data_IF_074600377622
#
_entry.id   IF_074600377622
#
_cell.length_a   1.000
_cell.length_b   1.000
_cell.length_c   1.000
_cell.angle_alpha   90.00
_cell.angle_beta   90.00
_cell.angle_gamma   90.00
#
_symmetry.space_group_name_H-M   'P 1'
#
loop_
_entity.id
_entity.type
_entity.pdbx_description
1 polymer ?
#
# COMPACT_ATOMS: atom_id res chain seq x y z
N UNK A 1 12.99 38.13 -4.71
CA UNK A 1 12.83 38.33 -5.56
C UNK A 1 13.24 37.99 -7.02
N UNK A 2 14.04 37.09 -7.21
CA UNK A 2 15.23 36.87 -7.80
C UNK A 2 14.20 35.11 -8.28
N UNK A 3 13.78 34.69 -7.18
CA UNK A 3 13.87 33.02 -7.54
C UNK A 3 12.37 32.93 -8.06
N UNK A 4 11.50 34.19 -8.06
CA UNK A 4 10.06 34.17 -8.36
C UNK A 4 9.35 34.09 -9.74
N UNK A 5 10.43 34.09 -10.35
CA UNK A 5 10.63 34.07 -12.24
C UNK A 5 11.12 32.70 -12.64
N UNK A 6 11.88 31.86 -12.17
CA UNK A 6 12.25 30.64 -12.64
C UNK A 6 10.79 29.25 -12.80
N UNK A 7 10.77 28.78 -13.61
CA UNK A 7 9.58 27.71 -14.56
C UNK A 7 9.70 27.05 -13.70
N UNK A 8 8.37 26.57 -12.73
CA UNK A 8 8.44 25.22 -11.92
C UNK A 8 7.40 24.56 -12.61
N UNK A 9 8.28 23.20 -12.68
CA UNK A 9 7.23 21.98 -12.84
C UNK A 9 7.44 20.86 -11.77
N UNK A 10 5.96 20.80 -11.46
CA UNK A 10 5.75 20.10 -10.07
C UNK A 10 5.35 18.65 -10.94
N UNK A 11 5.69 17.36 -9.80
CA UNK A 11 4.84 15.95 -10.92
C UNK A 11 3.80 15.82 -9.24
N UNK A 12 3.25 16.12 -9.57
CA UNK A 12 2.12 15.85 -8.37
C UNK A 12 1.72 14.27 -7.55
N UNK A 13 1.84 13.48 -8.72
CA UNK A 13 1.63 12.06 -8.11
C UNK A 13 2.59 11.37 -9.19
N UNK A 14 3.02 10.03 -9.27
CA UNK A 14 3.40 9.26 -9.99
C UNK A 14 3.28 7.48 -9.53
N UNK A 15 2.35 7.03 -8.62
CA UNK A 15 2.30 5.99 -8.03
C UNK A 15 1.51 5.34 -9.06
N UNK A 16 1.04 5.39 -10.14
CA UNK A 16 0.61 4.72 -11.47
C UNK A 16 1.75 4.12 -13.00
N UNK A 17 3.00 5.39 -12.39
CA UNK A 17 5.00 4.96 -13.19
C UNK A 17 4.87 2.99 -13.19
N UNK A 18 4.59 3.00 -14.74
CA UNK A 18 5.12 1.88 -15.07
C UNK A 18 6.42 1.07 -14.63
N UNK A 19 7.43 2.17 -14.36
CA UNK A 19 8.60 1.56 -13.56
C UNK A 19 8.72 1.51 -12.39
N UNK A 20 7.72 2.10 -11.61
CA UNK A 20 7.34 1.62 -10.13
C UNK A 20 6.88 1.06 -9.82
N UNK A 21 5.38 0.44 -10.67
CA UNK A 21 4.51 -0.86 -10.82
C UNK A 21 5.16 -2.53 -10.44
N UNK A 22 6.41 -1.98 -11.66
CA UNK A 22 6.74 -3.31 -12.14
C UNK A 22 8.42 -3.40 -11.09
N UNK A 23 9.00 -2.79 -10.43
CA UNK A 23 9.79 -2.87 -9.43
C UNK A 23 9.05 -3.26 -8.25
N UNK A 24 8.02 -2.76 -7.94
CA UNK A 24 6.72 -3.17 -6.97
C UNK A 24 6.57 -5.07 -6.20
N UNK A 25 6.11 -4.95 -7.63
CA UNK A 25 5.91 -6.84 -8.25
C UNK A 25 7.50 -7.18 -8.88
N UNK A 26 8.09 -6.79 -8.25
CA UNK A 26 9.42 -7.94 -8.66
C UNK A 26 10.09 -7.92 -7.39
N UNK A 27 9.82 -7.04 -5.96
CA UNK A 27 9.91 -7.04 -4.64
C UNK A 27 9.38 -8.44 -4.22
N UNK A 28 8.30 -7.87 -4.37
CA UNK A 28 6.82 -8.48 -3.98
C UNK A 28 7.27 -10.35 -4.21
N UNK A 29 7.25 -10.23 -5.78
CA UNK A 29 7.41 -11.92 -5.95
C UNK A 29 9.25 -12.19 -5.25
N UNK A 30 10.30 -11.40 -4.97
CA UNK A 30 11.37 -12.05 -4.53
C UNK A 30 11.04 -12.21 -2.91
N UNK A 31 10.02 -11.24 -2.46
CA UNK A 31 9.94 -11.80 -1.13
C UNK A 31 8.90 -12.71 -0.87
N UNK A 32 8.05 -13.13 -1.75
CA UNK A 32 7.34 -14.30 -1.83
C UNK A 32 8.30 -15.32 -1.53
N UNK A 33 9.16 -15.94 -2.39
CA UNK A 33 10.15 -16.50 -2.50
C UNK A 33 10.67 -16.83 -1.66
N UNK A 34 10.97 -16.26 -0.77
CA UNK A 34 11.91 -16.57 0.84
C UNK A 34 10.88 -17.17 1.65
N UNK A 35 9.74 -17.60 1.42
CA UNK A 35 8.67 -18.47 2.02
C UNK A 35 8.97 -19.98 1.75
N UNK A 36 8.68 -20.87 2.72
CA UNK A 36 8.42 -22.47 1.84
C UNK A 36 7.61 -22.81 1.31
N UNK A 37 6.37 -21.94 1.16
CA UNK A 37 4.99 -21.99 0.81
C UNK A 37 4.98 -20.63 0.12
N UNK A 38 5.56 -20.33 -0.64
CA UNK A 38 5.06 -19.33 -1.61
C UNK A 38 3.36 -18.74 -2.02
N UNK A 39 3.09 -19.59 -2.15
CA UNK A 39 1.32 -19.37 -2.64
C UNK A 39 0.69 -19.06 -1.68
N UNK A 40 0.62 -19.91 -0.48
CA UNK A 40 0.16 -19.53 0.55
C UNK A 40 0.53 -18.22 1.74
N UNK A 41 1.29 -17.55 1.17
CA UNK A 41 1.60 -15.95 1.63
C UNK A 41 0.53 -15.28 1.48
N UNK A 42 0.17 -14.49 2.89
CA UNK A 42 -0.86 -12.88 2.30
C UNK A 42 0.13 -12.03 2.40
N UNK A 43 -0.37 -11.30 1.26
CA UNK A 43 0.26 -9.92 0.92
C UNK A 43 -0.31 -9.16 1.81
N UNK A 44 0.75 -8.62 2.10
CA UNK A 44 -0.62 -7.29 3.60
C UNK A 44 0.58 -5.68 3.20
N UNK A 45 -0.20 -5.11 2.66
CA UNK A 45 -0.44 -4.03 2.28
C UNK A 45 -0.18 -3.34 3.60
N UNK A 46 0.71 -2.46 3.87
CA UNK A 46 0.78 -1.40 4.85
C UNK A 46 0.94 -0.09 4.57
N UNK A 47 0.37 1.15 4.53
CA UNK A 47 0.42 2.43 4.01
C UNK A 47 0.37 3.14 5.34
N UNK A 48 1.04 4.33 5.72
CA UNK A 48 1.01 5.08 6.39
C UNK A 48 -0.91 6.30 6.78
N UNK A 49 -1.13 5.76 8.12
CA UNK A 49 -2.34 6.36 7.98
C UNK A 49 -2.64 7.99 8.33
N UNK A 50 -3.83 8.53 7.79
CA UNK A 50 -4.13 9.57 8.12
C UNK A 50 -5.06 9.87 8.85
N UNK A 51 -5.64 10.97 9.27
CA UNK A 51 -6.77 11.69 10.12
C UNK A 51 -7.49 11.55 8.54
N UNK A 52 -9.02 11.00 9.32
CA UNK A 52 -10.17 10.39 8.46
C UNK A 52 -10.94 11.78 8.17
N UNK A 53 -10.63 13.18 8.55
CA UNK A 53 -11.34 14.25 7.74
C UNK A 53 -10.25 15.03 6.64
N UNK A 54 -9.18 14.58 6.61
CA UNK A 54 -8.54 14.95 5.17
C UNK A 54 -8.89 14.11 4.45
N UNK A 55 -9.59 12.91 4.32
CA UNK A 55 -9.96 12.46 3.16
C UNK A 55 -11.55 12.57 3.05
N UNK A 56 -12.39 12.94 4.04
CA UNK A 56 -13.91 12.77 4.07
C UNK A 56 -14.19 14.15 3.77
N UNK A 57 -13.84 15.20 4.71
CA UNK A 57 -13.69 16.76 4.83
C UNK A 57 -13.05 17.32 3.85
N UNK A 58 -11.54 16.98 3.71
CA UNK A 58 -10.46 18.07 2.81
C UNK A 58 -10.48 17.15 0.92
N UNK A 59 -11.24 16.22 0.83
CA UNK A 59 -11.05 15.36 -0.02
C UNK A 59 -9.30 14.79 -1.03
N UNK A 60 -8.94 14.52 0.16
CA UNK A 60 -7.65 14.19 0.06
C UNK A 60 -7.50 12.68 -0.72
N UNK A 61 -7.01 12.92 -2.04
CA UNK A 61 -6.62 11.36 -2.89
C UNK A 61 -6.11 10.02 -2.26
N UNK A 62 -5.23 10.74 -1.00
CA UNK A 62 -4.72 9.44 -0.70
C UNK A 62 -4.85 8.22 -0.70
N UNK A 63 -6.28 8.19 -0.50
CA UNK A 63 -6.82 6.69 -0.31
C UNK A 63 -7.01 6.20 -1.45
N UNK A 64 -7.77 6.54 -2.59
CA UNK A 64 -7.93 6.40 -3.95
C UNK A 64 -6.62 5.96 -4.44
N UNK A 65 -5.62 6.76 -4.27
CA UNK A 65 -4.08 6.41 -5.21
C UNK A 65 -3.59 5.44 -4.44
N UNK A 66 -3.39 5.09 -3.05
CA UNK A 66 -3.36 3.89 -2.52
C UNK A 66 -4.10 2.45 -3.01
N UNK A 67 -5.57 2.61 -3.28
CA UNK A 67 -5.83 1.28 -3.73
C UNK A 67 -6.07 1.51 -5.11
N UNK A 68 -5.21 2.14 -5.83
CA UNK A 68 -5.40 2.34 -7.10
C UNK A 68 -3.86 1.49 -7.52
N UNK A 69 -2.78 2.10 -6.66
CA UNK A 69 -1.57 1.82 -6.51
C UNK A 69 -1.37 0.24 -6.54
N UNK A 70 -2.15 -0.15 -5.52
CA UNK A 70 -2.25 -1.38 -5.00
C UNK A 70 -2.83 -2.46 -6.10
N UNK A 71 -3.94 -2.24 -6.37
CA UNK A 71 -4.70 -2.81 -7.80
C UNK A 71 -3.39 -2.93 -8.98
N UNK A 72 -2.79 -1.88 -9.04
CA UNK A 72 -2.00 -2.13 -10.42
C UNK A 72 -0.98 -3.15 -9.94
N UNK A 73 -0.03 -2.97 -9.35
CA UNK A 73 0.93 -3.82 -8.55
C UNK A 73 0.38 -5.47 -8.46
N UNK A 74 -1.14 -5.33 -8.07
CA UNK A 74 -1.73 -6.90 -8.02
C UNK A 74 -1.82 -7.39 -9.28
N UNK A 75 -2.48 -6.39 -10.14
CA UNK A 75 -2.69 -7.06 -11.70
C UNK A 75 -1.69 -7.25 -12.54
N UNK A 76 -0.27 -6.38 -12.09
CA UNK A 76 1.27 -7.07 -12.57
C UNK A 76 1.47 -7.96 -12.14
N UNK A 77 1.44 -8.56 -10.61
CA UNK A 77 1.63 -9.51 -9.81
C UNK A 77 0.99 -10.82 -10.93
N UNK A 78 -0.25 -10.53 -11.31
CA UNK A 78 -1.51 -11.69 -11.58
C UNK A 78 -0.78 -11.64 -12.79
N UNK A 79 -0.20 -11.05 -13.75
CA UNK A 79 0.18 -11.35 -15.44
C UNK A 79 1.55 -12.02 -15.32
N UNK A 80 2.14 -11.98 -13.90
CA UNK A 80 3.73 -13.39 -13.85
C UNK A 80 3.04 -14.60 -13.14
N UNK A 81 1.71 -14.59 -13.11
CA UNK A 81 1.12 -16.04 -12.40
C UNK A 81 1.30 -15.97 -10.41
N UNK A 82 1.64 -15.18 -10.36
CA UNK A 82 0.96 -15.02 -8.88
C UNK A 82 -0.07 -14.25 -8.61
N UNK A 83 -1.01 -15.28 -7.28
CA UNK A 83 -2.15 -14.79 -7.22
C UNK A 83 -2.75 -14.93 -5.65
N UNK A 84 -1.46 -14.78 -4.95
CA UNK A 84 -1.61 -14.74 -3.51
C UNK A 84 -3.07 -13.80 -3.00
N UNK A 85 -3.53 -13.94 -1.94
CA UNK A 85 -4.38 -13.10 -1.63
C UNK A 85 -3.47 -11.67 -0.70
N UNK A 86 -4.21 -10.77 -1.09
CA UNK A 86 -4.00 -9.47 -0.63
C UNK A 86 -4.82 -8.63 0.28
N UNK A 87 -4.23 -8.09 1.35
CA UNK A 87 -4.79 -7.05 1.83
C UNK A 87 -4.23 -5.34 2.06
N UNK A 88 -5.36 -4.56 2.55
CA UNK A 88 -4.36 -3.19 2.83
C UNK A 88 -4.96 -2.90 4.12
N UNK A 89 -3.78 -2.12 5.01
CA UNK A 89 -4.17 -1.66 6.22
C UNK A 89 -2.97 -0.25 6.11
N UNK A 90 -3.98 0.36 7.19
CA UNK A 90 -3.35 1.86 8.08
C UNK A 90 -2.10 1.77 8.98
N UNK A 91 -0.96 1.94 9.38
CA UNK A 91 0.06 2.20 10.58
C UNK A 91 -0.10 3.52 11.22
N UNK A 92 0.63 3.51 12.19
CA UNK A 92 0.80 4.81 12.40
C UNK A 92 -0.19 5.67 13.29
N UNK A 93 -0.73 5.32 13.63
CA UNK A 93 -2.52 6.31 13.80
C UNK A 93 -1.58 6.81 15.23
N UNK A 94 -1.94 8.28 15.52
CA UNK A 94 -1.48 8.95 17.11
C UNK A 94 -2.59 9.61 17.27
N UNK A 95 -2.59 9.95 18.43
CA UNK A 95 -3.46 11.11 19.46
C UNK A 95 -4.83 10.04 19.50
N UNK A 96 -6.04 11.50 20.06
CA UNK A 96 -7.34 10.62 19.84
C UNK A 96 -7.99 10.69 19.08
N UNK A 97 -7.50 11.33 17.53
CA UNK A 97 -8.55 11.25 16.55
C UNK A 97 -8.76 10.36 15.48
N UNK A 98 -10.22 10.11 14.92
CA UNK A 98 -10.23 9.12 14.15
C UNK A 98 -9.48 9.41 13.03
N UNK A 99 -9.07 7.94 12.13
CA UNK A 99 -7.81 8.17 11.34
C UNK A 99 -8.79 7.11 10.50
N UNK A 100 -7.62 6.88 9.06
CA UNK A 100 -8.47 5.81 7.93
C UNK A 100 -8.02 4.61 8.32
N UNK A 101 -9.13 3.66 8.51
CA UNK A 101 -9.34 1.95 8.82
C UNK A 101 -8.94 1.50 7.18
N UNK A 102 -8.59 0.15 7.46
CA UNK A 102 -8.26 -0.13 8.73
C UNK A 102 -7.37 -0.22 9.28
N UNK A 103 -7.06 -0.49 10.88
CA UNK A 103 -6.03 -0.30 11.20
C UNK A 103 -4.71 -1.51 11.51
N UNK A 104 -3.28 -1.36 10.93
CA UNK A 104 -2.53 -2.50 10.81
C UNK A 104 -2.35 -3.57 12.17
N UNK A 105 -2.48 -2.96 13.17
CA UNK A 105 -2.71 -3.88 14.62
C UNK A 105 -4.28 -4.60 14.34
N UNK A 106 -5.05 -3.84 14.33
CA UNK A 106 -5.80 -4.79 14.44
C UNK A 106 -6.12 -6.11 13.31
N UNK A 107 -5.98 -5.35 12.06
CA UNK A 107 -5.85 -6.30 10.84
C UNK A 107 -5.16 -7.90 10.98
N UNK A 108 -3.71 -7.30 11.51
CA UNK A 108 -2.79 -8.58 12.31
C UNK A 108 -3.54 -9.44 13.26
N UNK A 109 -4.36 -8.87 14.24
CA UNK A 109 -5.23 -9.76 15.38
C UNK A 109 -6.22 -10.54 14.10
N UNK A 110 -6.82 -10.30 13.49
CA UNK A 110 -7.89 -11.05 12.65
C UNK A 110 -7.86 -11.77 11.80
N UNK A 111 -6.62 -11.25 11.06
CA UNK A 111 -5.51 -12.51 10.24
C UNK A 111 -4.85 -13.89 10.96
N UNK A 112 -4.44 -13.23 11.93
CA UNK A 112 -3.94 -14.39 12.83
C UNK A 112 -5.31 -15.40 13.78
N UNK A 113 -6.21 -14.68 13.99
CA UNK A 113 -7.53 -15.85 14.32
C UNK A 113 -8.42 -16.24 13.43
N UNK A 114 -7.96 -15.58 11.74
CA UNK A 114 -8.17 -16.89 10.42
C UNK A 114 -7.33 -17.40 10.65
N UNK A 115 -6.25 -17.54 11.11
CA UNK A 115 -5.35 -18.89 10.90
C UNK A 115 -4.39 -18.83 9.53
N UNK A 116 -4.14 -17.36 9.42
CA UNK A 116 -3.50 -16.71 8.07
C UNK A 116 -1.94 -16.93 9.26
N UNK A 117 -0.96 -18.26 8.77
CA UNK A 117 0.45 -18.38 9.04
C UNK A 117 1.61 -17.43 8.75
N UNK A 118 1.72 -16.69 7.59
CA UNK A 118 2.87 -16.60 6.31
C UNK A 118 2.36 -15.59 6.34
N UNK A 119 2.71 -14.26 6.03
CA UNK A 119 2.44 -13.08 5.87
C UNK A 119 4.14 -12.21 5.35
N UNK A 120 3.73 -11.57 4.30
CA UNK A 120 4.48 -10.83 3.73
C UNK A 120 4.35 -8.91 3.58
N UNK A 121 4.86 -8.41 4.86
CA UNK A 121 4.46 -6.85 4.86
C UNK A 121 4.94 -6.36 3.89
N UNK A 122 4.31 -5.16 3.02
CA UNK A 122 4.78 -4.57 1.54
C UNK A 122 4.48 -3.13 2.02
N UNK A 123 5.39 -2.02 2.43
CA UNK A 123 5.22 -0.45 2.42
C UNK A 123 4.46 -0.18 1.14
N UNK A 124 3.60 1.05 1.15
CA UNK A 124 3.09 1.24 0.32
C UNK A 124 3.02 2.84 0.20
N UNK A 125 3.86 3.67 -0.26
CA UNK A 125 3.47 5.48 -0.86
C UNK A 125 2.99 5.72 -1.82
#
# INVERSE_FOLDING_TARGET
>A
AYLSSLPVAIIRSWYQREGYVKTMADLIQKGLQSFPNPDEVMIFFSAHGVPLSYVEEAGDPYKDQMEDCIFLIMRELKSRGIYNVHTLAYQSRVGPVQWLKPYTDEVLVELGQKGVKSLLAVPVR
#
